data_IF_614166062852
#
_entry.id   IF_614166062852
#
_cell.length_a   1.000
_cell.length_b   1.000
_cell.length_c   1.000
_cell.angle_alpha   90.00
_cell.angle_beta   90.00
_cell.angle_gamma   90.00
#
_symmetry.space_group_name_H-M   'P 1'
#
loop_
_entity.id
_entity.type
_entity.pdbx_description
1 polymer ?
#
# COMPACT_ATOMS: atom_id res chain seq x y z
N UNK A 1 20.59 22.15 6.50
CA UNK A 1 21.25 20.79 5.96
C UNK A 1 22.60 21.01 5.54
N UNK A 2 23.61 19.97 6.14
CA UNK A 2 25.08 19.97 5.70
C UNK A 2 24.90 19.48 4.06
N UNK A 3 25.97 18.80 3.88
CA UNK A 3 26.52 18.33 2.46
C UNK A 3 26.24 16.72 2.81
N UNK A 4 26.40 16.13 4.15
CA UNK A 4 26.16 14.69 4.74
C UNK A 4 24.53 14.30 4.81
N UNK A 5 24.01 14.98 5.20
CA UNK A 5 22.76 15.29 5.40
C UNK A 5 21.95 15.27 3.77
N UNK A 6 22.53 15.86 3.06
CA UNK A 6 21.83 15.91 1.61
C UNK A 6 21.90 14.45 0.94
N UNK A 7 23.47 13.97 1.05
CA UNK A 7 23.87 12.71 0.49
C UNK A 7 22.93 11.90 1.64
N UNK A 8 22.66 11.77 2.71
CA UNK A 8 21.88 10.89 2.93
C UNK A 8 20.17 10.79 2.65
N UNK A 9 19.97 11.95 2.39
CA UNK A 9 18.62 12.35 1.94
C UNK A 9 18.45 11.40 0.13
N UNK A 10 19.52 12.06 -0.56
CA UNK A 10 19.75 11.28 -1.81
C UNK A 10 19.79 10.06 -1.64
N UNK A 11 20.59 9.60 -0.98
CA UNK A 11 20.72 7.90 -0.76
C UNK A 11 18.81 7.23 -0.45
N UNK A 12 18.43 7.74 0.34
CA UNK A 12 17.22 7.23 0.59
C UNK A 12 16.02 7.53 -0.90
N UNK A 13 16.44 8.33 -1.25
CA UNK A 13 15.77 8.26 -2.66
C UNK A 13 15.59 7.61 -3.62
N UNK A 14 17.21 6.97 -3.91
CA UNK A 14 17.29 6.11 -4.52
C UNK A 14 17.02 4.37 -3.66
N UNK A 15 16.90 4.30 -2.45
CA UNK A 15 16.55 3.14 -2.40
C UNK A 15 15.17 2.95 -2.17
N UNK A 16 14.17 4.08 -2.01
CA UNK A 16 13.17 4.07 -2.29
C UNK A 16 12.86 3.69 -4.09
N UNK A 17 13.60 4.11 -4.72
CA UNK A 17 13.57 3.32 -6.20
C UNK A 17 13.40 1.75 -6.39
N UNK A 18 13.89 1.23 -5.35
CA UNK A 18 13.68 -0.36 -5.42
C UNK A 18 12.43 -0.65 -5.39
N UNK A 19 11.64 -0.37 -4.52
CA UNK A 19 10.14 -0.37 -4.49
C UNK A 19 9.37 -0.48 -6.11
N UNK A 20 10.10 0.21 -7.06
CA UNK A 20 9.44 0.00 -8.79
C UNK A 20 9.93 -1.73 -9.25
N UNK A 21 10.83 -2.14 -8.95
CA UNK A 21 11.78 -3.36 -8.85
C UNK A 21 11.39 -4.52 -8.70
N UNK A 22 10.78 -4.31 -7.00
CA UNK A 22 10.24 -5.31 -5.77
C UNK A 22 9.15 -5.21 -5.96
N UNK A 23 8.72 -6.93 -6.51
CA UNK A 23 7.55 -7.30 -6.48
C UNK A 23 6.67 -7.93 -5.73
N UNK A 24 4.61 -7.65 -5.75
CA UNK A 24 4.23 -7.88 -4.87
C UNK A 24 3.94 -10.20 -4.80
N UNK A 25 4.91 -10.42 -4.15
CA UNK A 25 5.56 -12.01 -4.31
C UNK A 25 3.92 -12.56 -3.81
N UNK A 26 3.36 -12.07 -3.01
CA UNK A 26 2.31 -13.02 -2.49
C UNK A 26 0.74 -13.38 -4.04
N UNK A 27 1.12 -12.58 -5.05
CA UNK A 27 0.52 -12.91 -6.44
C UNK A 27 1.06 -14.13 -7.41
N UNK A 28 2.06 -14.56 -6.83
CA UNK A 28 2.97 -15.91 -7.57
C UNK A 28 1.77 -16.95 -6.94
N UNK A 29 1.75 -17.15 -6.17
CA UNK A 29 0.55 -17.83 -5.55
C UNK A 29 -0.47 -18.35 -6.43
N UNK A 30 -1.21 -17.50 -6.98
CA UNK A 30 -2.13 -17.07 -8.01
C UNK A 30 -1.45 -17.36 -9.55
N UNK A 31 -0.52 -17.76 -9.60
CA UNK A 31 -0.04 -18.03 -10.72
C UNK A 31 0.08 -16.62 -12.09
N UNK A 32 0.00 -15.49 -11.08
CA UNK A 32 0.42 -13.79 -11.59
C UNK A 32 2.11 -14.44 -11.88
N UNK A 33 3.12 -14.26 -13.31
CA UNK A 33 4.09 -14.17 -13.37
C UNK A 33 5.10 -12.73 -13.14
N UNK A 34 4.48 -11.94 -13.58
CA UNK A 34 5.24 -10.44 -13.32
C UNK A 34 3.91 -9.65 -12.67
N UNK A 35 3.74 -9.96 -11.25
CA UNK A 35 2.88 -8.99 -10.76
C UNK A 35 3.05 -7.33 -10.82
N UNK A 36 2.41 -6.75 -10.10
CA UNK A 36 2.27 -5.34 -9.52
C UNK A 36 3.75 -5.64 -8.70
N UNK A 37 4.37 -3.95 -9.27
CA UNK A 37 5.45 -3.70 -7.95
C UNK A 37 4.88 -3.21 -6.68
N UNK A 38 5.92 -2.64 -5.66
CA UNK A 38 5.33 -2.51 -4.56
C UNK A 38 4.98 -1.07 -4.92
N UNK A 39 6.13 -0.32 -5.48
CA UNK A 39 5.48 0.61 -6.04
C UNK A 39 4.16 1.05 -6.64
N UNK A 40 4.07 0.10 -7.36
CA UNK A 40 2.49 0.64 -8.27
C UNK A 40 1.35 0.07 -6.68
N UNK A 41 1.66 -0.43 -6.04
CA UNK A 41 0.87 -0.89 -5.18
C UNK A 41 0.48 0.34 -4.21
N UNK A 42 1.91 0.62 -3.77
CA UNK A 42 1.92 2.15 -2.74
C UNK A 42 1.11 2.98 -3.34
N UNK A 43 1.46 3.06 -4.39
CA UNK A 43 0.48 4.09 -5.30
C UNK A 43 -0.60 4.94 -5.27
N UNK A 44 -1.46 3.29 -5.62
CA UNK A 44 -3.02 3.47 -5.95
C UNK A 44 -3.81 3.01 -4.39
N UNK A 45 -2.57 2.50 -3.35
CA UNK A 45 -3.12 2.71 -1.94
C UNK A 45 -3.41 3.95 -1.40
N UNK A 46 -2.22 4.99 -2.17
CA UNK A 46 -2.46 6.46 -1.64
C UNK A 46 -3.35 6.91 -1.79
N UNK A 47 -3.26 6.48 -3.07
CA UNK A 47 -4.91 7.35 -3.62
C UNK A 47 -6.22 6.91 -3.00
N UNK A 48 -6.50 5.52 -3.03
CA UNK A 48 -7.39 4.73 -2.25
C UNK A 48 -7.80 5.67 -0.49
N UNK A 49 -6.25 5.36 -0.23
CA UNK A 49 -6.69 6.26 1.39
C UNK A 49 -7.02 7.79 1.30
N UNK A 50 -6.51 8.54 0.78
CA UNK A 50 -7.06 10.34 0.64
C UNK A 50 -8.61 9.98 0.17
N UNK A 51 -9.44 9.25 -0.88
CA UNK A 51 -10.54 8.90 -0.84
C UNK A 51 -10.99 8.35 0.20
N UNK A 52 -10.96 7.40 0.79
CA UNK A 52 -11.40 6.79 2.00
C UNK A 52 -11.61 7.87 3.31
N UNK A 53 -10.34 8.99 3.67
CA UNK A 53 -10.65 9.59 4.24
C UNK A 53 -11.49 10.56 3.89
N UNK A 54 -11.65 11.38 2.70
CA UNK A 54 -12.59 12.46 2.17
C UNK A 54 -13.59 11.72 2.43
N UNK A 55 -14.33 10.27 2.04
CA UNK A 55 -15.73 9.85 2.48
C UNK A 55 -15.54 9.94 4.16
N UNK A 56 -15.10 9.46 4.63
CA UNK A 56 -15.37 9.37 6.44
C UNK A 56 -15.06 10.29 6.71
N UNK A 57 -14.78 11.52 6.76
CA UNK A 57 -14.67 13.26 7.33
C UNK A 57 -13.22 12.95 8.18
N UNK A 58 -12.47 12.00 7.81
CA UNK A 58 -10.89 12.15 8.66
C UNK A 58 -10.25 13.04 7.35
N UNK A 59 -8.74 13.15 7.32
CA UNK A 59 -7.68 14.39 6.88
C UNK A 59 -7.30 13.27 5.55
N UNK A 60 -7.43 13.76 4.57
CA UNK A 60 -7.28 12.73 3.55
C UNK A 60 -5.85 13.09 3.09
N UNK A 61 -4.96 14.28 3.79
CA UNK A 61 -3.64 14.85 3.42
C UNK A 61 -3.03 13.43 4.63
N UNK A 62 -3.43 13.33 5.76
CA UNK A 62 -3.02 12.65 6.20
C UNK A 62 -2.94 11.03 6.12
N UNK A 63 -4.02 10.38 5.77
CA UNK A 63 -3.96 9.41 5.16
C UNK A 63 -3.40 9.04 4.07
N UNK A 64 -3.14 9.70 3.20
CA UNK A 64 -2.34 9.44 2.35
C UNK A 64 -1.12 9.32 2.17
N UNK A 65 -0.54 10.08 3.33
CA UNK A 65 1.14 10.19 3.75
C UNK A 65 1.47 9.05 4.60
N UNK A 66 0.43 8.53 5.05
CA UNK A 66 0.55 7.34 5.91
C UNK A 66 0.84 6.18 5.01
N UNK A 67 -0.08 5.77 3.72
CA UNK A 67 -0.65 5.41 3.13
C UNK A 67 0.54 5.14 1.88
N UNK A 68 1.92 6.41 1.65
CA UNK A 68 2.46 6.27 0.85
C UNK A 68 4.17 5.25 1.30
N UNK A 69 3.71 5.49 2.89
CA UNK A 69 5.36 4.93 3.29
C UNK A 69 5.18 3.79 4.55
N UNK A 70 3.78 2.78 3.93
CA UNK A 70 3.73 2.10 4.69
C UNK A 70 4.64 0.64 4.18
N UNK A 71 4.90 0.54 3.19
CA UNK A 71 5.88 -0.59 2.56
C UNK A 71 7.25 -0.32 1.99
N UNK A 72 7.76 1.26 2.63
CA UNK A 72 9.18 1.49 2.29
C UNK A 72 10.00 0.56 3.05
N UNK A 73 9.72 0.17 4.00
CA UNK A 73 10.58 -0.88 4.35
C UNK A 73 10.82 -2.34 3.89
N UNK A 74 10.08 -2.82 2.95
CA UNK A 74 10.23 -4.01 2.00
C UNK A 74 11.52 -3.27 0.75
N UNK A 75 12.45 -2.56 0.96
CA UNK A 75 13.29 -1.94 -0.04
C UNK A 75 14.34 -3.08 0.71
N UNK A 76 14.65 -3.14 2.32
CA UNK A 76 15.85 -3.87 2.42
C UNK A 76 14.83 -5.31 2.67
N UNK A 77 13.93 -5.82 3.18
CA UNK A 77 13.40 -7.18 3.77
C UNK A 77 12.55 -7.52 2.74
N UNK A 78 12.16 -7.00 1.58
CA UNK A 78 11.14 -7.56 0.67
C UNK A 78 9.84 -7.37 0.62
N UNK A 79 9.25 -7.87 -0.06
CA UNK A 79 7.44 -8.25 0.04
C UNK A 79 7.70 -9.95 0.80
N UNK A 80 7.55 -10.08 2.05
CA UNK A 80 7.39 -11.49 2.09
C UNK A 80 5.97 -11.71 2.43
N UNK A 81 5.13 -12.59 1.61
CA UNK A 81 4.10 -13.09 1.73
C UNK A 81 3.54 -13.60 2.61
N UNK A 82 1.98 -13.65 3.05
CA UNK A 82 1.60 -14.29 4.32
C UNK A 82 1.87 -16.04 4.73
N UNK A 83 1.98 -16.62 3.42
CA UNK A 83 2.32 -17.67 3.98
C UNK A 83 3.94 -18.02 4.36
N UNK A 84 5.08 -17.14 4.24
CA UNK A 84 6.65 -16.99 4.04
C UNK A 84 6.82 -16.42 5.63
N UNK A 85 5.67 -15.24 6.32
CA UNK A 85 5.82 -15.06 7.75
C UNK A 85 5.96 -15.47 8.94
N UNK A 86 5.24 -17.16 8.42
CA UNK A 86 5.18 -18.28 9.21
C UNK A 86 6.75 -18.81 9.33
N UNK A 87 7.82 -18.33 8.42
CA UNK A 87 8.99 -19.57 8.62
C UNK A 87 9.96 -18.21 8.64
N UNK A 88 9.55 -17.15 8.19
CA UNK A 88 10.84 -15.53 8.48
C UNK A 88 10.08 -14.91 9.17
N UNK A 89 11.47 -14.61 11.08
CA UNK A 89 11.25 -13.30 11.29
C UNK A 89 12.47 -12.11 10.63
N UNK A 90 11.64 -10.88 9.97
CA UNK A 90 12.21 -10.03 9.81
C UNK A 90 11.87 -8.64 10.91
N UNK A 91 13.33 -7.75 10.82
CA UNK A 91 13.05 -7.13 11.47
C UNK A 91 11.67 -5.87 11.51
N UNK A 92 11.29 -5.49 12.60
CA UNK A 92 10.07 -4.49 12.83
C UNK A 92 9.97 -3.37 11.65
N UNK A 93 9.05 -2.76 11.06
CA UNK A 93 9.12 -1.84 10.25
C UNK A 93 9.23 -0.21 11.09
N UNK A 94 9.78 -0.48 12.09
CA UNK A 94 10.03 0.73 12.82
C UNK A 94 11.30 0.69 12.56
N UNK A 95 12.31 -0.55 13.39
CA UNK A 95 13.78 -0.76 13.03
C UNK A 95 13.99 -0.20 11.69
N UNK A 96 13.70 -0.71 11.06
CA UNK A 96 13.56 -0.90 9.45
C UNK A 96 13.91 0.94 8.99
N UNK A 97 13.02 1.31 9.51
CA UNK A 97 12.72 2.74 9.35
C UNK A 97 13.95 3.73 10.19
N UNK A 98 13.91 3.15 11.45
CA UNK A 98 15.39 3.93 11.99
C UNK A 98 16.65 3.78 11.65
N UNK A 99 16.79 3.00 10.61
CA UNK A 99 17.84 2.41 9.95
C UNK A 99 18.46 3.14 8.61
N UNK A 100 16.56 3.42 7.95
CA UNK A 100 17.00 4.45 6.39
C UNK A 100 16.91 5.45 6.94
N UNK A 101 16.73 6.15 8.03
CA UNK A 101 16.29 7.32 8.53
C UNK A 101 17.65 8.19 9.10
N UNK A 102 19.15 7.16 8.86
CA UNK A 102 19.93 7.68 9.43
C UNK A 102 20.84 8.41 8.69
N UNK A 103 21.30 9.18 9.14
CA UNK A 103 21.89 10.79 8.57
C UNK A 103 21.50 11.59 7.68
N UNK A 104 19.76 11.27 7.89
CA UNK A 104 18.84 12.85 7.43
C UNK A 104 19.01 13.76 8.53
N UNK A 105 18.25 14.82 7.88
CA UNK A 105 18.31 16.10 8.83
C UNK A 105 17.20 15.09 10.10
N UNK A 106 17.71 16.10 11.44
CA UNK A 106 16.77 15.28 12.75
C UNK A 106 15.32 15.51 11.99
N UNK A 107 14.61 16.77 12.00
CA UNK A 107 13.58 16.98 12.09
C UNK A 107 12.49 16.04 10.80
N UNK A 108 13.16 15.87 9.50
CA UNK A 108 12.90 14.71 8.21
C UNK A 108 12.68 13.10 8.71
N UNK A 109 14.00 13.25 9.98
CA UNK A 109 14.00 11.58 10.33
C UNK A 109 12.73 11.15 10.79
N UNK A 110 12.76 11.92 12.46
CA UNK A 110 11.72 12.16 13.29
C UNK A 110 10.33 12.00 12.48
N UNK A 111 10.20 12.87 11.89
CA UNK A 111 8.88 12.75 10.79
C UNK A 111 8.38 11.17 10.33
N UNK A 112 9.74 10.85 9.55
CA UNK A 112 9.23 9.63 8.91
C UNK A 112 8.93 8.56 9.87
N UNK A 113 10.16 8.50 10.71
CA UNK A 113 10.05 7.80 11.73
C UNK A 113 8.22 7.95 12.85
N UNK A 114 7.77 8.79 12.81
CA UNK A 114 6.89 8.89 13.58
C UNK A 114 5.23 8.81 12.48
N UNK A 115 5.72 8.53 11.22
CA UNK A 115 4.44 7.75 9.96
C UNK A 115 4.30 6.67 10.07
N UNK A 116 5.40 5.97 9.90
CA UNK A 116 5.55 4.35 10.24
C UNK A 116 4.76 3.95 11.44
N UNK A 117 5.32 4.88 12.94
CA UNK A 117 4.70 4.40 13.73
C UNK A 117 3.45 4.82 14.08
N UNK A 118 2.76 5.68 13.50
CA UNK A 118 1.67 5.96 13.58
C UNK A 118 0.56 5.04 13.11
N UNK A 119 1.15 4.66 11.77
CA UNK A 119 0.78 3.22 10.56
C UNK A 119 0.91 1.88 11.72
N UNK A 120 1.65 2.01 12.03
CA UNK A 120 1.65 0.46 12.76
C UNK A 120 0.85 0.53 14.21
N UNK A 121 1.28 1.04 14.94
CA UNK A 121 0.64 1.22 16.36
C UNK A 121 -0.72 2.02 16.12
N UNK A 122 -1.21 3.14 15.32
CA UNK A 122 -1.86 4.61 15.87
C UNK A 122 -4.05 3.50 15.42
N UNK A 123 -4.49 4.47 16.11
CA UNK A 123 -5.85 3.91 15.75
C UNK A 123 -6.80 5.18 15.55
N UNK A 124 -6.13 5.59 14.73
CA UNK A 124 -7.03 7.30 14.40
C UNK A 124 -7.50 7.14 13.08
N UNK A 125 -8.68 7.89 12.82
CA UNK A 125 -9.44 7.32 11.52
C UNK A 125 -8.52 7.31 9.87
N UNK A 126 -7.94 8.22 10.03
CA UNK A 126 -6.78 8.43 9.36
C UNK A 126 -6.18 7.07 8.91
N UNK A 127 -5.63 6.48 10.22
CA UNK A 127 -4.69 5.04 10.15
C UNK A 127 -5.73 3.84 9.84
N UNK A 128 -7.01 3.77 10.06
CA UNK A 128 -8.01 3.19 9.75
C UNK A 128 -8.20 2.94 8.46
N UNK A 129 -8.37 4.14 7.37
CA UNK A 129 -8.45 4.52 6.04
C UNK A 129 -7.27 3.94 5.48
N UNK A 130 -6.00 4.13 6.14
CA UNK A 130 -4.66 3.99 5.18
C UNK A 130 -5.03 2.24 5.20
N UNK A 131 -5.13 1.59 6.52
CA UNK A 131 -5.34 -0.03 6.30
C UNK A 131 -6.09 -0.30 5.63
N UNK A 132 -7.93 -0.06 5.63
CA UNK A 132 -8.29 -0.32 4.61
C UNK A 132 -8.26 -0.20 3.29
N UNK A 133 -7.08 1.16 2.51
CA UNK A 133 -6.92 1.51 1.07
C UNK A 133 -5.92 0.16 1.29
N UNK A 134 -4.87 -0.37 1.89
CA UNK A 134 -4.17 -1.18 1.17
C UNK A 134 -4.96 -2.53 0.96
N UNK A 135 -5.62 -3.19 2.00
CA UNK A 135 -6.80 -4.04 1.58
C UNK A 135 -7.95 -4.04 0.21
N UNK A 136 -8.20 -2.73 0.07
CA UNK A 136 -8.99 -2.93 -0.60
C UNK A 136 -7.90 -2.77 -2.25
N UNK A 137 -7.06 -2.40 -2.15
CA UNK A 137 -6.00 -2.26 -3.63
C UNK A 137 -6.03 -3.49 -3.53
N UNK A 138 -5.10 -4.42 -2.69
CA UNK A 138 -5.50 -6.02 -3.16
C UNK A 138 -6.44 -6.74 -3.37
N UNK A 139 -7.68 -5.92 -3.20
CA UNK A 139 -9.27 -6.16 -3.69
C UNK A 139 -9.24 -5.65 -5.15
N UNK A 140 -8.83 -4.99 -5.48
CA UNK A 140 -9.09 -3.93 -7.08
C UNK A 140 -8.32 -5.25 -8.12
N UNK A 141 -6.86 -5.19 -7.38
CA UNK A 141 -5.94 -5.92 -8.36
C UNK A 141 -6.24 -7.08 -8.73
N UNK A 142 -6.85 -8.10 -7.66
CA UNK A 142 -7.21 -9.32 -7.87
C UNK A 142 -8.81 -9.51 -8.51
N UNK A 143 -9.38 -8.35 -8.76
CA UNK A 143 -10.54 -8.19 -9.65
C UNK A 143 -9.63 -7.94 -10.92
N UNK A 144 -8.92 -6.98 -11.31
CA UNK A 144 -8.00 -6.72 -12.24
C UNK A 144 -7.24 -7.77 -12.95
N UNK A 145 -6.78 -8.97 -11.98
CA UNK A 145 -6.03 -9.95 -12.51
C UNK A 145 -7.08 -11.31 -12.59
N UNK A 146 -8.48 -11.37 -12.25
CA UNK A 146 -9.58 -11.73 -12.79
C UNK A 146 -9.83 -11.99 -13.86
N UNK A 147 -10.12 -10.77 -14.11
CA UNK A 147 -10.35 -9.77 -15.97
C UNK A 147 -9.71 -10.29 -16.70
N UNK A 148 -8.38 -10.32 -16.64
CA UNK A 148 -7.37 -10.74 -17.52
C UNK A 148 -7.32 -12.24 -17.26
N UNK A 149 -7.78 -12.97 -16.70
CA UNK A 149 -8.00 -14.78 -16.95
C UNK A 149 -7.20 -15.23 -15.87
N UNK A 150 -6.39 -14.52 -14.87
CA UNK A 150 -6.35 -15.48 -13.29
C UNK A 150 -7.90 -16.10 -12.52
N UNK A 151 -7.83 -17.18 -12.22
CA UNK A 151 -8.88 -17.60 -12.03
C UNK A 151 -8.96 -17.82 -10.28
N UNK A 152 -7.30 -17.78 -9.59
CA UNK A 152 -6.94 -18.20 -8.54
C UNK A 152 -7.43 -17.53 -7.33
N UNK A 153 -7.84 -16.15 -7.71
CA UNK A 153 -7.71 -14.85 -6.67
C UNK A 153 -9.05 -14.80 -5.91
N UNK A 154 -9.67 -15.27 -6.15
CA UNK A 154 -11.19 -15.74 -5.23
C UNK A 154 -10.70 -15.26 -3.42
N UNK A 155 -9.63 -16.06 -3.53
CA UNK A 155 -9.46 -15.78 -1.74
C UNK A 155 -8.88 -14.61 -1.32
N UNK A 156 -8.36 -14.26 -2.04
CA UNK A 156 -7.92 -12.77 -2.27
C UNK A 156 -8.77 -11.61 -2.12
N UNK A 157 -10.25 -11.68 -2.81
CA UNK A 157 -11.17 -10.51 -3.06
C UNK A 157 -11.39 -10.62 -1.44
N UNK A 158 -12.45 -12.38 -1.20
CA UNK A 158 -12.68 -13.03 0.01
C UNK A 158 -12.00 -12.15 1.27
N UNK A 159 -10.69 -12.27 1.09
CA UNK A 159 -10.21 -12.06 2.40
C UNK A 159 -9.83 -10.61 2.80
N UNK A 160 -9.71 -9.74 1.42
CA UNK A 160 -9.47 -8.73 1.78
C UNK A 160 -10.79 -7.89 2.17
N UNK A 161 -11.97 -8.43 1.49
CA UNK A 161 -13.62 -7.89 1.80
C UNK A 161 -13.53 -7.87 3.70
N UNK A 162 -13.05 -8.93 3.87
CA UNK A 162 -13.70 -9.45 5.27
C UNK A 162 -12.61 -8.61 6.22
N UNK A 163 -11.86 -8.15 6.03
CA UNK A 163 -10.71 -7.59 6.81
C UNK A 163 -11.24 -5.91 6.85
N UNK A 164 -12.25 -5.13 5.69
CA UNK A 164 -12.77 -4.09 5.93
C UNK A 164 -12.84 -3.27 7.03
N UNK A 165 -12.73 -2.42 7.64
CA UNK A 165 -13.20 -1.70 8.97
C UNK A 165 -14.55 -0.61 8.92
N UNK A 166 -13.60 0.52 7.86
CA UNK A 166 -14.39 1.50 7.36
C UNK A 166 -16.26 1.28 6.57
N UNK A 167 -17.25 1.76 6.94
CA UNK A 167 -18.10 1.39 6.02
C UNK A 167 -17.95 1.69 4.70
N UNK A 168 -17.35 3.16 4.33
CA UNK A 168 -16.95 3.33 2.88
C UNK A 168 -16.22 2.56 2.35
N UNK A 169 -15.21 1.95 2.91
CA UNK A 169 -14.54 0.55 2.57
C UNK A 169 -14.93 -0.71 1.85
N UNK A 170 -15.69 -0.53 3.13
CA UNK A 170 -16.85 -1.91 2.22
C UNK A 170 -17.59 -1.79 1.17
N UNK A 171 -18.53 -0.26 1.09
CA UNK A 171 -19.15 0.02 -0.11
C UNK A 171 -18.21 0.15 -1.26
N UNK A 172 -17.43 0.37 -1.01
CA UNK A 172 -16.09 0.44 -2.03
C UNK A 172 -16.18 -1.09 -3.00
N UNK A 173 -15.59 -2.04 -1.84
CA UNK A 173 -15.25 -3.78 -2.44
C UNK A 173 -16.92 -3.85 -2.95
N UNK A 174 -17.50 -3.85 -2.65
CA UNK A 174 -19.36 -4.15 -2.58
C UNK A 174 -19.47 -3.45 -4.27
N UNK A 175 -18.98 -2.29 -4.68
CA UNK A 175 -19.48 -1.81 -5.86
C UNK A 175 -18.23 -2.70 -6.77
N UNK A 176 -17.24 -2.56 -6.27
CA UNK A 176 -15.92 -3.44 -7.32
C UNK A 176 -15.71 -4.64 -8.01
N UNK A 177 -16.16 -5.65 -6.50
CA UNK A 177 -16.97 -6.68 -6.70
C UNK A 177 -18.20 -6.68 -7.78
N UNK A 178 -19.34 -5.63 -7.82
CA UNK A 178 -20.31 -6.09 -8.88
C UNK A 178 -19.99 -5.46 -10.35
N UNK A 179 -18.74 -5.30 -10.59
CA UNK A 179 -17.91 -4.35 -11.72
C UNK A 179 -17.03 -4.99 -12.68
N UNK A 180 -16.81 -5.47 -13.40
CA UNK A 180 -15.70 -5.25 -14.46
C UNK A 180 -14.50 -4.37 -14.10
N UNK A 181 -13.57 -4.68 -13.89
CA UNK A 181 -12.49 -3.77 -14.25
C UNK A 181 -12.65 -2.66 -15.14
N UNK A 182 -12.50 -3.11 -16.34
CA UNK A 182 -13.11 -1.90 -18.11
C UNK A 182 -14.40 -1.08 -17.79
N UNK A 183 -15.16 -1.17 -16.99
CA UNK A 183 -16.67 -0.85 -17.01
C UNK A 183 -16.24 0.61 -16.83
N UNK A 184 -15.30 1.58 -16.46
CA UNK A 184 -15.31 2.88 -16.29
C UNK A 184 -14.92 3.48 -17.37
N UNK A 185 -14.09 2.73 -18.29
CA UNK A 185 -13.48 2.88 -19.59
C UNK A 185 -15.28 3.13 -20.95
N UNK A 186 -15.90 1.90 -20.35
CA UNK A 186 -17.01 1.84 -21.22
C UNK A 186 -17.89 2.79 -20.91
N UNK A 187 -18.09 2.99 -19.87
CA UNK A 187 -19.22 4.15 -19.29
C UNK A 187 -18.51 5.36 -20.32
N UNK A 188 -17.38 5.72 -19.99
CA UNK A 188 -16.56 6.65 -20.51
C UNK A 188 -16.58 7.22 -22.03
N UNK A 189 -16.58 6.07 -22.74
CA UNK A 189 -16.93 6.17 -24.26
C UNK A 189 -18.30 6.14 -24.63
N UNK A 190 -18.86 5.98 -23.90
CA UNK A 190 -20.33 5.76 -24.29
C UNK A 190 -21.13 7.32 -23.75
N UNK A 191 -20.32 8.34 -23.33
CA UNK A 191 -20.90 9.53 -23.02
C UNK A 191 -20.74 10.61 -24.08
N UNK A 192 -21.83 10.47 -24.88
CA UNK A 192 -22.06 11.59 -26.03
C UNK A 192 -21.31 13.02 -26.00
#
# INVERSE_FOLDING_TARGET
MDDAETDATARLIYETGLLKLSKRTGWWLCGVKDPESIAEHSFRTAIIAGLLAGMEGADPARATMLAVWHDSQETRVGDIPHLGRRYLQAASNEQVTQDQTTGLPAQLASQLRALVDEYENGHSPEVLCAHDADKLECLFQAIEYRDSGHQNVGGWIESSRTRLRTKSAERLADAAIAMTSQQWHNTTMSRP
#
